data_IF_840054050008
#
_entry.id   IF_840054050008
#
_cell.length_a   1.000
_cell.length_b   1.000
_cell.length_c   1.000
_cell.angle_alpha   90.00
_cell.angle_beta   90.00
_cell.angle_gamma   90.00
#
_symmetry.space_group_name_H-M   'P 1'
#
loop_
_entity.id
_entity.type
_entity.pdbx_description
1 polymer ?
#
# COMPACT_ATOMS: atom_id res chain seq x y z
N UNK A 1 -28.06 -36.27 -39.76
CA UNK A 1 -28.30 -35.76 -40.96
C UNK A 1 -29.79 -36.27 -41.10
N UNK A 2 -31.04 -35.68 -40.31
CA UNK A 2 -32.35 -36.34 -40.32
C UNK A 2 -33.28 -35.47 -40.03
N UNK A 3 -33.76 -34.07 -39.98
CA UNK A 3 -34.43 -32.94 -39.64
C UNK A 3 -33.99 -32.19 -41.16
N UNK A 4 -33.04 -31.97 -42.34
CA UNK A 4 -33.52 -31.56 -42.97
C UNK A 4 -34.06 -31.49 -44.28
N UNK A 5 -34.60 -32.65 -44.28
CA UNK A 5 -35.36 -32.52 -45.34
C UNK A 5 -37.01 -32.45 -45.84
N UNK A 6 -37.65 -32.12 -44.48
CA UNK A 6 -38.73 -31.20 -44.45
C UNK A 6 -39.26 -30.22 -44.52
N UNK A 7 -38.03 -28.96 -45.33
CA UNK A 7 -38.33 -27.60 -44.69
C UNK A 7 -38.54 -27.16 -46.50
N UNK A 8 -39.11 -26.15 -46.25
CA UNK A 8 -40.20 -25.51 -47.80
C UNK A 8 -38.93 -25.05 -48.68
N UNK A 9 -38.36 -24.70 -49.48
CA UNK A 9 -37.39 -24.35 -50.24
C UNK A 9 -37.62 -22.44 -49.30
N UNK A 10 -38.23 -22.12 -49.34
CA UNK A 10 -38.15 -20.19 -48.87
C UNK A 10 -37.61 -20.51 -47.42
N UNK A 11 -37.98 -21.27 -46.56
CA UNK A 11 -37.57 -21.75 -45.45
C UNK A 11 -35.72 -21.75 -45.52
N UNK A 12 -35.33 -22.92 -46.48
CA UNK A 12 -34.40 -23.10 -46.63
C UNK A 12 -33.38 -21.98 -47.03
N UNK A 13 -33.89 -21.13 -47.96
CA UNK A 13 -33.29 -19.92 -48.22
C UNK A 13 -32.77 -19.01 -47.73
N UNK A 14 -33.84 -18.42 -46.29
CA UNK A 14 -34.01 -17.64 -45.28
C UNK A 14 -32.93 -18.24 -44.47
N UNK A 15 -33.12 -19.75 -43.89
CA UNK A 15 -31.59 -19.97 -42.95
C UNK A 15 -30.36 -19.85 -43.83
N UNK A 16 -30.29 -20.19 -45.41
CA UNK A 16 -29.07 -19.99 -46.00
C UNK A 16 -28.45 -18.35 -45.31
N UNK A 17 -29.47 -17.51 -46.12
CA UNK A 17 -29.42 -16.33 -46.06
C UNK A 17 -28.62 -15.57 -44.28
N UNK A 18 -29.54 -16.13 -43.46
CA UNK A 18 -29.14 -15.89 -42.11
C UNK A 18 -27.72 -16.47 -41.54
N UNK A 19 -27.62 -17.73 -42.14
CA UNK A 19 -26.23 -18.31 -41.96
C UNK A 19 -25.37 -17.35 -42.84
N UNK A 20 -25.26 -17.07 -43.73
CA UNK A 20 -24.58 -15.77 -44.53
C UNK A 20 -24.22 -14.55 -43.67
N UNK A 21 -25.60 -14.07 -43.18
CA UNK A 21 -25.38 -12.75 -42.29
C UNK A 21 -24.50 -13.20 -41.05
N UNK A 22 -24.46 -13.88 -40.70
CA UNK A 22 -23.87 -14.40 -38.87
C UNK A 22 -22.62 -14.36 -39.78
N UNK A 23 -22.20 -15.28 -40.89
CA UNK A 23 -21.00 -15.52 -40.99
C UNK A 23 -19.96 -13.84 -41.10
N UNK A 24 -20.46 -13.10 -41.95
CA UNK A 24 -20.46 -11.95 -42.25
C UNK A 24 -19.96 -10.77 -40.72
N UNK A 25 -21.11 -10.97 -39.99
CA UNK A 25 -21.09 -10.41 -38.99
C UNK A 25 -19.79 -11.29 -37.65
N UNK A 26 -19.73 -12.30 -37.43
CA UNK A 26 -18.54 -12.73 -37.27
C UNK A 26 -17.27 -12.68 -37.96
N UNK A 27 -17.09 -12.52 -39.00
CA UNK A 27 -15.97 -11.86 -40.04
C UNK A 27 -15.53 -10.68 -39.71
N UNK A 28 -16.25 -9.68 -39.90
CA UNK A 28 -16.39 -7.86 -39.61
C UNK A 28 -16.14 -7.84 -37.75
N UNK A 29 -16.33 -9.21 -36.73
CA UNK A 29 -16.23 -8.79 -35.42
C UNK A 29 -14.40 -9.64 -35.22
N UNK A 30 -13.87 -10.67 -36.14
CA UNK A 30 -12.93 -10.57 -36.03
C UNK A 30 -12.06 -9.78 -36.69
N UNK A 31 -12.40 -9.02 -37.90
CA UNK A 31 -11.44 -8.41 -38.66
C UNK A 31 -11.33 -6.50 -37.77
N UNK A 32 -12.08 -6.35 -36.94
CA UNK A 32 -12.24 -5.45 -36.10
C UNK A 32 -11.33 -5.93 -34.66
N UNK A 33 -11.41 -6.97 -34.10
CA UNK A 33 -10.31 -7.89 -33.15
C UNK A 33 -9.06 -8.07 -33.48
N UNK A 34 -8.68 -8.25 -35.21
CA UNK A 34 -7.39 -8.13 -35.57
C UNK A 34 -6.74 -6.59 -35.94
N UNK A 35 -7.37 -5.51 -35.95
CA UNK A 35 -7.33 -3.92 -35.84
C UNK A 35 -6.89 -3.68 -34.67
N UNK A 36 -7.93 -4.19 -33.77
CA UNK A 36 -7.22 -3.90 -32.39
C UNK A 36 -6.16 -4.25 -31.63
N UNK A 37 -6.22 -5.58 -32.20
CA UNK A 37 -4.54 -6.23 -31.75
C UNK A 37 -3.48 -5.87 -32.39
N UNK A 38 -3.39 -5.31 -33.54
CA UNK A 38 -2.41 -4.45 -34.20
C UNK A 38 -2.13 -3.28 -33.70
N UNK A 39 -3.14 -2.61 -33.46
CA UNK A 39 -2.64 -1.21 -32.45
C UNK A 39 -2.20 -1.29 -31.35
N UNK A 40 -2.90 -2.12 -30.65
CA UNK A 40 -2.56 -2.43 -28.93
C UNK A 40 -1.07 -3.01 -29.36
N UNK A 41 -0.95 -3.87 -30.19
CA UNK A 41 0.55 -4.24 -30.49
C UNK A 41 2.02 -2.90 -31.34
N UNK A 42 1.16 -2.26 -31.58
CA UNK A 42 1.83 -0.93 -31.80
C UNK A 42 2.10 -0.28 -30.25
N UNK A 43 0.60 0.17 -29.60
CA UNK A 43 1.25 0.65 -28.43
C UNK A 43 2.34 0.17 -27.43
N UNK A 44 1.94 -0.64 -27.01
CA UNK A 44 3.22 -1.71 -26.46
C UNK A 44 4.69 -1.76 -27.01
N UNK A 45 4.97 -1.79 -28.14
CA UNK A 45 6.18 -1.67 -28.84
C UNK A 45 6.29 -0.08 -28.36
N UNK A 46 5.72 1.02 -28.52
CA UNK A 46 6.21 2.13 -28.25
C UNK A 46 6.62 2.36 -26.64
N UNK A 47 5.71 1.73 -26.31
CA UNK A 47 5.87 1.53 -24.55
C UNK A 47 7.21 1.38 -23.89
N UNK A 48 7.42 -0.19 -24.66
CA UNK A 48 8.30 -1.07 -24.24
C UNK A 48 9.93 -0.55 -24.58
N UNK A 49 9.92 0.27 -25.97
CA UNK A 49 10.99 1.49 -26.33
C UNK A 49 11.34 2.19 -24.84
N UNK A 50 10.27 2.98 -24.69
CA UNK A 50 10.16 4.36 -23.66
C UNK A 50 11.06 3.88 -22.46
N UNK A 51 10.20 2.84 -21.64
CA UNK A 51 10.75 2.09 -20.48
C UNK A 51 12.23 1.75 -20.71
N UNK A 52 12.87 1.20 -22.03
CA UNK A 52 14.01 0.69 -21.89
C UNK A 52 14.88 1.81 -22.19
N UNK A 53 14.41 2.85 -22.71
CA UNK A 53 15.26 4.36 -22.67
C UNK A 53 15.46 4.92 -21.14
N UNK A 54 14.38 4.94 -20.73
CA UNK A 54 14.15 5.52 -19.43
C UNK A 54 15.38 4.10 -18.67
N UNK A 55 15.12 3.67 -18.67
CA UNK A 55 16.40 2.24 -18.00
C UNK A 55 17.60 2.58 -18.16
N UNK A 56 17.82 3.02 -18.97
CA UNK A 56 19.43 3.07 -19.90
C UNK A 56 19.89 4.79 -19.33
N UNK A 57 18.87 5.43 -19.94
CA UNK A 57 19.52 6.49 -19.00
C UNK A 57 19.60 6.75 -17.26
N UNK A 58 18.35 6.16 -16.91
CA UNK A 58 18.89 5.99 -15.11
C UNK A 58 20.64 5.27 -15.11
N UNK A 59 20.72 4.45 -15.57
CA UNK A 59 22.48 3.76 -15.16
C UNK A 59 22.96 4.65 -14.90
N UNK A 60 23.05 5.44 -15.02
CA UNK A 60 24.34 6.65 -14.45
C UNK A 60 23.85 7.20 -13.28
N UNK A 61 22.44 7.23 -12.51
CA UNK A 61 22.04 7.36 -11.60
C UNK A 61 22.11 6.10 -10.51
N UNK A 62 22.01 5.00 -10.86
CA UNK A 62 22.19 4.20 -10.49
C UNK A 62 23.61 4.00 -9.99
N UNK A 63 24.41 4.27 -10.74
CA UNK A 63 25.85 4.48 -10.32
C UNK A 63 26.14 4.76 -9.37
N UNK A 64 25.58 6.46 -9.23
CA UNK A 64 25.69 7.35 -8.13
C UNK A 64 24.97 6.59 -6.98
N UNK A 65 23.56 6.24 -6.86
CA UNK A 65 23.18 5.52 -5.78
C UNK A 65 23.47 4.51 -5.28
N UNK A 66 24.23 3.31 -5.66
CA UNK A 66 25.66 2.78 -5.52
C UNK A 66 26.49 3.18 -4.68
N UNK A 67 27.12 4.17 -5.16
CA UNK A 67 28.50 5.29 -4.49
C UNK A 67 27.66 5.48 -3.21
N UNK A 68 26.72 6.26 -2.73
CA UNK A 68 25.94 6.81 -1.52
C UNK A 68 25.68 5.75 -0.84
N UNK A 69 25.23 4.76 -1.16
CA UNK A 69 24.77 3.86 -0.40
C UNK A 69 25.80 3.30 0.58
N UNK A 70 27.47 2.67 -0.80
CA UNK A 70 28.60 2.57 0.45
C UNK A 70 28.87 3.70 1.18
N UNK A 71 28.98 4.93 0.62
CA UNK A 71 29.41 5.76 1.83
C UNK A 71 28.84 5.78 2.83
N UNK A 72 27.56 5.30 2.71
CA UNK A 72 26.52 5.55 4.34
C UNK A 72 26.74 4.25 5.28
N UNK A 73 27.50 2.94 4.66
CA UNK A 73 27.62 2.04 5.09
C UNK A 73 29.41 2.38 5.65
N UNK A 74 30.33 2.95 5.18
CA UNK A 74 31.90 3.59 5.87
C UNK A 74 31.46 4.03 6.74
N UNK A 75 30.26 4.96 7.04
CA UNK A 75 30.34 5.84 7.90
C UNK A 75 29.22 5.02 9.01
N UNK A 76 28.25 4.47 8.83
CA UNK A 76 28.13 3.58 10.03
C UNK A 76 28.85 2.77 10.47
N UNK A 77 29.79 2.32 9.69
CA UNK A 77 30.92 1.32 10.37
C UNK A 77 32.00 2.08 10.97
N UNK A 78 32.09 3.16 11.32
CA UNK A 78 32.94 3.89 12.00
C UNK A 78 32.16 3.66 13.85
N UNK A 79 30.62 3.32 13.58
CA UNK A 79 30.24 3.26 15.01
C UNK A 79 30.33 1.78 15.28
N UNK A 80 30.68 0.89 14.71
CA UNK A 80 30.62 -0.64 14.87
C UNK A 80 31.71 -0.97 16.05
N UNK A 81 32.58 -0.33 16.29
CA UNK A 81 33.54 -0.63 17.68
C UNK A 81 32.95 -0.18 18.93
N UNK A 82 32.03 0.72 19.35
CA UNK A 82 31.36 1.53 20.12
C UNK A 82 30.20 -0.07 20.13
N UNK A 83 29.73 -0.36 19.37
CA UNK A 83 28.58 -1.06 19.47
C UNK A 83 28.55 -2.07 19.75
N UNK A 84 29.97 -3.01 19.20
CA UNK A 84 30.34 -4.10 19.79
C UNK A 84 30.91 -4.41 21.76
N UNK A 85 31.74 -3.18 21.73
CA UNK A 85 31.62 -2.73 23.15
C UNK A 85 30.43 -2.80 24.13
N UNK A 86 29.36 -2.15 23.41
CA UNK A 86 28.21 -2.39 24.55
C UNK A 86 27.76 -3.63 24.67
N UNK A 87 27.55 -4.25 23.19
CA UNK A 87 27.10 -6.14 23.55
C UNK A 87 28.12 -6.54 24.70
N UNK A 88 29.33 -6.28 24.35
CA UNK A 88 30.57 -7.07 25.31
C UNK A 88 30.17 -7.10 26.94
N UNK A 89 29.85 -5.69 27.33
CA UNK A 89 29.58 -5.34 28.49
C UNK A 89 27.94 -5.40 28.68
N UNK A 90 27.15 -5.66 28.10
CA UNK A 90 25.63 -5.84 28.12
C UNK A 90 25.87 -7.89 28.67
N UNK A 91 26.77 -8.05 27.66
CA UNK A 91 26.96 -9.87 28.18
C UNK A 91 27.98 -10.26 29.82
N UNK A 92 28.69 -9.24 29.84
CA UNK A 92 29.69 -9.30 30.88
C UNK A 92 28.45 -8.87 32.12
N UNK A 93 28.04 -8.21 31.95
CA UNK A 93 26.16 -7.88 33.33
C UNK A 93 25.38 -8.83 33.52
N UNK A 94 24.91 -9.80 32.66
CA UNK A 94 24.69 -11.00 33.10
C UNK A 94 25.10 -11.87 33.99
N UNK A 95 23.66 -12.14 35.03
CA UNK A 95 23.88 -12.39 36.41
C UNK A 95 23.86 -14.16 35.76
N UNK A 96 23.65 -14.66 35.06
CA UNK A 96 23.65 -16.25 34.63
C UNK A 96 23.96 -16.26 32.69
N UNK A 97 25.08 -16.91 32.93
CA UNK A 97 25.65 -16.84 31.19
C UNK A 97 25.34 -18.09 30.78
N UNK A 98 23.82 -18.75 31.14
CA UNK A 98 23.19 -19.97 30.21
C UNK A 98 22.65 -19.69 28.69
N UNK A 99 22.96 -21.23 28.34
CA UNK A 99 22.48 -21.34 27.49
C UNK A 99 21.92 -20.35 26.30
N UNK A 100 20.75 -19.74 26.82
CA UNK A 100 20.02 -18.80 26.30
C UNK A 100 20.49 -17.16 25.98
N UNK A 101 21.17 -16.67 26.86
CA UNK A 101 21.80 -15.57 27.20
C UNK A 101 22.95 -15.78 26.14
N UNK A 102 23.72 -16.94 26.04
CA UNK A 102 25.11 -17.28 25.28
C UNK A 102 24.37 -17.04 23.37
N UNK A 103 22.98 -17.58 23.50
CA UNK A 103 22.45 -17.72 22.05
C UNK A 103 22.44 -16.44 21.67
N UNK A 104 21.31 -15.47 22.45
CA UNK A 104 21.26 -14.18 22.67
C UNK A 104 22.88 -12.93 22.54
N UNK A 105 23.47 -13.69 23.23
CA UNK A 105 25.05 -12.55 22.65
C UNK A 105 25.11 -13.09 21.41
N UNK A 106 25.71 -14.49 20.98
CA UNK A 106 25.90 -14.66 19.07
C UNK A 106 24.87 -13.72 18.52
N UNK A 107 23.17 -13.57 18.74
CA UNK A 107 22.56 -12.90 18.06
C UNK A 107 22.69 -11.61 17.96
N UNK A 108 22.80 -11.01 19.11
CA UNK A 108 23.27 -9.28 19.33
C UNK A 108 24.44 -8.96 18.20
N UNK A 109 25.33 -10.21 18.73
CA UNK A 109 26.83 -9.94 17.75
C UNK A 109 26.97 -9.96 16.46
N UNK A 110 25.99 -10.53 15.77
CA UNK A 110 25.63 -10.92 14.62
C UNK A 110 25.02 -9.23 13.89
N UNK A 111 24.19 -8.84 14.38
CA UNK A 111 23.54 -7.95 14.56
C UNK A 111 24.55 -6.55 14.81
N UNK A 112 25.07 -6.32 15.29
CA UNK A 112 25.95 -5.41 15.99
C UNK A 112 27.14 -4.97 13.84
N UNK A 113 27.06 -5.68 14.01
CA UNK A 113 28.20 -6.37 12.42
C UNK A 113 27.29 -5.77 11.75
N UNK A 114 26.36 -5.87 11.12
CA UNK A 114 25.57 -5.59 10.56
C UNK A 114 25.32 -3.93 10.39
N UNK A 115 25.73 -3.17 8.86
CA UNK A 115 24.91 -1.69 8.92
C UNK A 115 23.81 -1.36 9.66
N UNK A 116 23.81 -0.49 10.71
CA UNK A 116 22.20 0.02 11.09
C UNK A 116 21.50 0.76 10.32
N UNK A 117 20.86 1.38 9.68
CA UNK A 117 19.45 1.72 9.22
C UNK A 117 18.61 2.45 10.03
N UNK A 118 17.93 3.43 9.81
CA UNK A 118 17.19 4.40 10.61
C UNK A 118 15.90 4.47 9.54
N UNK A 119 14.98 3.78 9.48
CA UNK A 119 13.57 3.90 9.06
C UNK A 119 13.04 4.46 9.58
N UNK A 120 13.11 5.36 10.09
CA UNK A 120 11.63 6.68 11.11
C UNK A 120 12.12 7.85 10.23
N UNK A 121 12.72 7.83 9.42
CA UNK A 121 13.17 8.96 8.16
C UNK A 121 11.94 8.90 6.98
N UNK A 122 11.19 9.96 5.96
CA UNK A 122 10.78 10.36 5.54
C UNK A 122 10.51 9.05 4.16
N UNK A 123 9.74 8.70 3.87
CA UNK A 123 9.66 7.76 2.72
C UNK A 123 10.23 8.65 1.36
N UNK A 124 10.68 8.54 0.73
CA UNK A 124 10.71 8.42 -0.49
C UNK A 124 10.80 7.88 -2.08
N UNK A 125 10.29 8.25 -3.24
CA UNK A 125 10.36 7.91 -4.15
C UNK A 125 11.03 8.65 -5.61
N UNK A 126 12.07 8.64 -6.08
CA UNK A 126 12.86 9.14 -6.75
C UNK A 126 12.87 8.30 -8.25
N UNK A 127 11.62 9.29 -9.13
CA UNK A 127 11.65 8.80 -10.43
C UNK A 127 11.22 6.91 -10.61
N UNK A 128 10.45 6.75 -9.99
CA UNK A 128 9.84 5.18 -9.76
C UNK A 128 9.64 5.00 -10.94
N UNK A 129 9.57 3.57 -11.51
CA UNK A 129 8.96 3.25 -12.78
C UNK A 129 8.49 1.43 -12.42
N UNK A 130 7.66 0.93 -13.12
CA UNK A 130 7.04 -0.39 -12.29
C UNK A 130 5.92 -0.87 -13.52
N UNK A 131 6.30 -1.76 -14.30
CA UNK A 131 5.38 -2.51 -15.25
C UNK A 131 5.14 -3.89 -14.72
N UNK A 132 3.84 -4.35 -14.96
CA UNK A 132 3.63 -5.90 -14.35
C UNK A 132 3.66 -6.82 -15.80
N UNK A 133 3.97 -7.72 -16.26
CA UNK A 133 3.93 -8.55 -17.29
C UNK A 133 4.74 -7.92 -18.56
N UNK A 134 6.12 -7.34 -17.84
CA UNK A 134 7.00 -7.40 -19.43
C UNK A 134 6.94 -8.24 -20.16
N UNK A 135 6.57 -7.62 -21.88
CA UNK A 135 7.20 -8.15 -22.95
C UNK A 135 5.56 -8.96 -23.27
N UNK A 136 4.88 -8.90 -22.34
CA UNK A 136 3.85 -10.22 -23.50
C UNK A 136 2.68 -8.72 -23.44
N UNK A 137 1.44 -9.52 -24.03
CA UNK A 137 0.19 -9.11 -24.47
C UNK A 137 -0.51 -8.16 -23.01
N UNK A 138 0.11 -8.60 -21.93
CA UNK A 138 -1.00 -8.21 -20.89
C UNK A 138 -0.10 -6.88 -19.98
N UNK A 139 1.19 -6.36 -20.47
CA UNK A 139 2.28 -5.76 -20.23
C UNK A 139 1.20 -4.28 -19.54
N UNK A 140 1.41 -3.79 -18.07
CA UNK A 140 1.09 -2.53 -17.78
C UNK A 140 1.78 -1.88 -17.04
N UNK A 141 2.08 -0.88 -17.10
CA UNK A 141 2.64 0.72 -16.62
C UNK A 141 2.14 0.62 -15.51
N UNK A 142 2.46 0.21 -14.27
CA UNK A 142 1.72 1.06 -13.10
C UNK A 142 1.84 2.00 -12.60
N UNK A 143 3.40 2.65 -12.60
CA UNK A 143 4.53 3.28 -12.11
C UNK A 143 5.18 3.98 -13.43
N UNK A 144 4.96 5.24 -13.04
CA UNK A 144 5.94 5.75 -14.41
C UNK A 144 6.61 7.26 -13.75
N UNK A 145 7.36 7.04 -13.80
CA UNK A 145 8.57 8.24 -13.23
C UNK A 145 7.97 8.86 -12.28
N UNK A 146 7.74 8.48 -10.93
CA UNK A 146 7.03 8.86 -10.00
C UNK A 146 7.85 9.69 -9.17
N UNK A 147 7.46 10.72 -9.05
CA UNK A 147 8.67 11.03 -7.84
C UNK A 147 7.38 11.35 -6.43
N UNK A 148 7.69 11.26 -5.50
CA UNK A 148 7.21 11.07 -4.02
C UNK A 148 7.41 11.58 -2.68
N UNK A 149 7.43 12.33 -1.45
CA UNK A 149 8.19 12.39 -0.52
C UNK A 149 6.97 12.03 0.76
N UNK A 150 6.43 11.10 1.39
CA UNK A 150 5.43 10.55 2.47
C UNK A 150 6.48 10.77 3.80
N UNK A 151 5.78 11.93 4.47
CA UNK A 151 5.76 12.64 5.64
C UNK A 151 5.96 11.40 7.15
N UNK A 152 6.92 11.70 8.02
CA UNK A 152 6.98 11.19 8.92
C UNK A 152 5.74 11.29 10.00
N UNK A 153 5.40 10.40 10.70
CA UNK A 153 4.38 10.41 11.94
C UNK A 153 2.80 11.41 11.58
N UNK A 154 2.57 11.46 9.68
CA UNK A 154 1.51 11.45 9.22
C UNK A 154 0.85 10.21 8.85
N UNK A 155 -0.79 10.46 9.04
CA UNK A 155 -1.78 10.18 8.43
C UNK A 155 -2.07 10.00 6.58
N UNK A 156 -1.23 9.24 6.15
CA UNK A 156 -1.23 9.99 4.48
C UNK A 156 -2.52 9.24 4.04
N UNK A 157 -2.72 9.92 2.91
CA UNK A 157 -4.15 8.93 2.29
C UNK A 157 -3.30 9.15 1.03
N UNK A 158 -3.50 7.65 0.38
CA UNK A 158 -3.42 7.84 -1.44
C UNK A 158 -4.18 7.20 -2.01
N UNK A 159 -4.81 8.15 -3.20
CA UNK A 159 -6.46 8.21 -3.63
C UNK A 159 -6.18 7.71 -5.23
N UNK A 160 -7.19 7.70 -5.68
CA UNK A 160 -7.31 7.62 -7.37
C UNK A 160 -7.65 6.47 -8.03
N UNK A 161 -8.23 6.39 -9.08
CA UNK A 161 -9.36 5.16 -9.76
C UNK A 161 -8.08 3.97 -9.53
N UNK A 162 -8.97 2.60 -10.02
CA UNK A 162 -8.14 1.27 -9.43
C UNK A 162 -7.48 1.06 -11.20
N UNK A 163 -6.46 0.55 -10.74
CA UNK A 163 -5.37 1.04 -12.00
C UNK A 163 -4.23 2.32 -12.19
N UNK A 164 -4.58 3.02 -11.00
CA UNK A 164 -3.78 4.58 -10.84
C UNK A 164 -2.17 4.18 -10.23
N UNK A 165 -2.13 2.42 -9.84
CA UNK A 165 -0.63 2.40 -9.02
C UNK A 165 -0.47 2.86 -7.80
N UNK A 166 -1.80 2.90 -6.84
CA UNK A 166 -1.94 2.87 -5.70
C UNK A 166 -0.91 1.66 -4.97
N UNK A 167 -1.49 0.20 -5.25
CA UNK A 167 -1.24 -0.91 -4.65
C UNK A 167 0.08 -1.10 -5.01
N UNK A 168 0.62 -0.56 -6.50
CA UNK A 168 2.30 -0.70 -6.44
C UNK A 168 3.14 -0.09 -5.83
N UNK A 169 2.49 1.14 -5.49
CA UNK A 169 3.41 2.22 -4.88
C UNK A 169 3.41 1.86 -3.27
N UNK A 170 2.59 1.16 -2.57
CA UNK A 170 2.68 0.87 -1.14
C UNK A 170 2.89 -0.26 -1.59
N UNK A 171 3.64 -1.22 -2.19
CA UNK A 171 3.68 -2.58 -1.85
C UNK A 171 5.60 -2.49 -2.56
N UNK A 172 6.07 -1.09 -3.08
CA UNK A 172 7.57 -0.69 -3.12
C UNK A 172 8.19 -0.51 -1.04
N UNK A 173 7.28 0.36 -0.77
CA UNK A 173 7.46 0.56 0.57
C UNK A 173 7.94 -0.35 1.37
N UNK A 174 7.55 -1.75 1.27
CA UNK A 174 8.75 -2.58 2.45
C UNK A 174 9.62 -3.86 1.76
N UNK A 175 9.59 -3.25 0.09
CA UNK A 175 10.48 -3.78 -0.85
C UNK A 175 9.70 -5.60 -1.12
N UNK A 176 8.59 -5.06 -1.23
CA UNK A 176 8.04 -6.39 -2.14
C UNK A 176 8.03 -6.42 -3.11
N UNK A 177 7.78 -5.16 -3.97
CA UNK A 177 8.43 -4.91 -5.27
C UNK A 177 9.71 -4.17 -5.50
N UNK A 178 10.61 -4.08 -6.38
CA UNK A 178 11.75 -3.05 -6.78
C UNK A 178 11.25 -2.78 -7.96
N UNK A 179 11.69 -1.42 -8.15
CA UNK A 179 11.62 -0.71 -9.37
C UNK A 179 12.36 -0.60 -10.36
N UNK A 180 12.17 -0.62 -11.53
CA UNK A 180 13.24 -0.84 -12.51
C UNK A 180 13.86 0.86 -13.10
N UNK A 181 13.12 1.88 -12.64
CA UNK A 181 14.19 2.80 -12.77
C UNK A 181 14.15 3.71 -11.20
N UNK A 182 14.41 4.48 -11.20
CA UNK A 182 15.00 5.39 -10.08
C UNK A 182 15.77 4.75 -8.60
N UNK A 183 14.70 4.89 -7.36
CA UNK A 183 15.22 4.70 -6.23
C UNK A 183 13.95 4.67 -5.26
N UNK A 184 13.74 3.69 -4.07
CA UNK A 184 12.92 3.76 -3.27
C UNK A 184 13.81 4.18 -1.69
N UNK A 185 13.49 5.02 -1.10
CA UNK A 185 14.04 5.65 0.35
C UNK A 185 13.11 5.58 1.62
N UNK A 186 13.62 4.59 2.14
CA UNK A 186 12.68 4.70 3.76
C UNK A 186 13.58 5.19 4.87
N UNK A 187 13.89 6.10 5.15
CA UNK A 187 14.56 6.93 6.02
C UNK A 187 15.74 6.98 5.18
N UNK A 188 17.16 6.12 5.86
CA UNK A 188 18.36 6.39 5.17
C UNK A 188 18.57 4.66 4.60
N UNK A 189 17.64 4.08 4.31
CA UNK A 189 17.66 2.72 4.09
C UNK A 189 17.07 3.02 2.32
N UNK A 190 17.95 2.65 1.39
CA UNK A 190 17.59 2.65 0.04
C UNK A 190 17.98 1.12 -0.91
N UNK A 191 16.58 1.20 -1.53
CA UNK A 191 16.73 0.25 -2.40
C UNK A 191 16.49 0.96 -3.92
N UNK A 192 17.85 1.20 -5.09
CA UNK A 192 18.11 1.37 -5.97
C UNK A 192 16.87 0.22 -7.16
N UNK A 193 16.79 1.07 -8.06
CA UNK A 193 16.00 -0.37 -9.51
C UNK A 193 16.95 -1.65 -9.68
N UNK A 194 16.17 -2.10 -9.98
CA UNK A 194 16.52 -3.65 -10.65
C UNK A 194 17.52 -4.65 -9.65
N UNK A 195 17.27 -3.87 -8.32
CA UNK A 195 17.74 -4.30 -6.89
C UNK A 195 17.38 -6.00 -6.93
N UNK A 196 18.67 -7.16 -7.52
CA UNK A 196 17.44 -8.56 -7.37
C UNK A 196 17.47 -9.16 -6.06
N UNK A 197 18.13 -8.93 -4.71
CA UNK A 197 18.06 -9.09 -3.33
C UNK A 197 18.36 -7.84 -2.85
N UNK A 198 17.28 -7.56 -1.79
CA UNK A 198 17.15 -6.53 -0.99
C UNK A 198 18.12 -6.78 0.19
N UNK A 199 18.76 -6.52 0.75
CA UNK A 199 19.71 -6.88 2.23
C UNK A 199 19.13 -6.60 3.31
N UNK A 200 18.85 -7.15 4.61
CA UNK A 200 18.32 -6.56 5.28
C UNK A 200 16.73 -6.57 5.36
N UNK A 201 16.36 -6.74 4.49
CA UNK A 201 14.73 -7.07 4.17
C UNK A 201 14.23 -7.85 5.41
N UNK A 202 14.65 -8.47 6.01
CA UNK A 202 13.35 -8.37 7.44
C UNK A 202 13.34 -7.02 8.35
N UNK A 203 14.50 -6.55 8.66
CA UNK A 203 14.45 -5.51 9.11
C UNK A 203 13.36 -4.48 8.54
N UNK A 204 13.45 -4.04 7.33
CA UNK A 204 12.70 -3.44 6.68
C UNK A 204 11.18 -3.82 6.49
N UNK A 205 11.16 -5.03 6.93
CA UNK A 205 9.39 -5.42 6.55
C UNK A 205 9.30 -5.32 8.20
N UNK A 206 9.65 -5.26 9.04
CA UNK A 206 9.23 -5.21 10.36
C UNK A 206 9.11 -3.64 10.67
N UNK A 207 9.66 -2.44 10.37
CA UNK A 207 9.71 -1.52 10.21
C UNK A 207 8.22 -0.72 9.40
N UNK A 208 8.19 -1.71 8.39
CA UNK A 208 6.90 -1.23 7.15
C UNK A 208 6.15 -1.80 6.99
N UNK A 209 5.06 -2.22 7.89
CA UNK A 209 3.97 -3.22 8.14
C UNK A 209 3.03 -3.01 6.95
N UNK A 210 2.69 -4.17 6.23
CA UNK A 210 1.60 -3.94 5.03
C UNK A 210 1.04 -4.56 5.40
N UNK A 211 -0.83 -4.31 5.39
CA UNK A 211 -1.84 -5.36 5.57
C UNK A 211 -2.25 -5.00 3.98
N UNK A 212 -2.54 -6.15 3.45
CA UNK A 212 -3.59 -6.43 2.50
C UNK A 212 -4.84 -6.26 2.40
N UNK A 213 -5.43 -6.44 1.62
CA UNK A 213 -6.67 -6.19 1.24
C UNK A 213 -7.33 -7.68 1.86
N UNK A 214 -8.50 -7.84 2.13
CA UNK A 214 -8.61 -8.88 3.14
C UNK A 214 -7.83 -9.55 3.85
N UNK A 215 -7.16 -8.93 4.94
CA UNK A 215 -6.17 -9.64 5.77
C UNK A 215 -6.82 -10.70 6.72
N UNK A 216 -8.11 -11.04 6.90
CA UNK A 216 -8.29 -11.93 7.48
C UNK A 216 -7.86 -13.46 6.80
N UNK A 217 -7.68 -13.48 5.43
CA UNK A 217 -6.91 -15.12 4.71
C UNK A 217 -5.39 -15.23 4.81
N UNK A 218 -4.91 -14.56 5.55
CA UNK A 218 -3.68 -14.28 6.18
C UNK A 218 -3.55 -15.33 7.34
N UNK A 219 -4.82 -15.72 8.11
CA UNK A 219 -4.86 -16.30 9.31
C UNK A 219 -4.56 -17.84 9.18
N UNK A 220 -3.42 -18.48 9.60
CA UNK A 220 -3.20 -19.75 9.64
C UNK A 220 -2.64 -20.71 10.43
N UNK A 221 -2.59 -19.58 11.87
CA UNK A 221 -2.16 -21.06 13.00
C UNK A 221 -3.11 -21.70 13.65
N UNK A 222 -2.98 -22.34 14.63
CA UNK A 222 -3.91 -22.97 15.31
C UNK A 222 -4.53 -22.61 16.55
N UNK A 223 -3.77 -21.04 17.23
CA UNK A 223 -4.16 -19.81 17.81
C UNK A 223 -3.80 -19.01 17.59
N UNK A 224 -4.65 -18.12 17.98
CA UNK A 224 -4.82 -16.46 17.97
C UNK A 224 -3.18 -15.90 18.80
N UNK A 225 -3.21 -16.46 19.36
CA UNK A 225 -1.84 -15.78 19.98
C UNK A 225 -0.31 -16.28 19.48
N UNK A 226 -0.30 -17.58 18.63
CA UNK A 226 0.80 -17.88 17.59
C UNK A 226 0.38 -17.51 16.51
N UNK A 227 -0.60 -16.75 15.89
CA UNK A 227 -0.49 -16.26 14.54
C UNK A 227 -0.39 -14.36 14.66
N UNK A 228 -1.00 -13.81 15.70
CA UNK A 228 -0.09 -12.39 16.48
C UNK A 228 1.27 -12.92 16.24
N UNK A 229 2.09 -13.71 17.23
CA UNK A 229 4.05 -13.65 17.30
C UNK A 229 4.18 -14.28 16.68
N UNK A 230 3.40 -14.62 15.28
CA UNK A 230 4.38 -15.38 14.10
C UNK A 230 5.21 -14.23 13.75
N UNK A 231 4.99 -13.02 13.16
CA UNK A 231 5.73 -12.36 12.72
C UNK A 231 6.98 -11.82 13.99
N UNK A 232 6.87 -11.24 14.61
CA UNK A 232 7.84 -10.85 15.88
C UNK A 232 9.10 -12.24 16.07
N UNK A 233 8.41 -13.19 16.26
CA UNK A 233 8.95 -14.53 16.41
C UNK A 233 9.97 -15.13 15.42
N UNK A 234 9.38 -14.54 14.25
CA UNK A 234 10.36 -14.98 12.53
C UNK A 234 11.08 -13.55 12.17
N UNK A 235 10.99 -12.48 12.65
CA UNK A 235 12.13 -11.33 13.14
C UNK A 235 13.00 -12.12 14.17
N UNK A 236 13.25 -13.04 15.25
CA UNK A 236 13.78 -13.02 16.22
C UNK A 236 13.83 -12.85 17.50
N UNK A 237 12.58 -12.27 17.57
CA UNK A 237 11.73 -12.15 19.30
C UNK A 237 11.64 -13.32 20.22
N UNK A 238 11.66 -13.11 21.38
CA UNK A 238 11.68 -14.16 22.16
C UNK A 238 10.27 -14.95 21.85
N UNK A 239 9.90 -15.93 21.74
CA UNK A 239 8.98 -16.22 21.95
C UNK A 239 7.87 -16.61 23.60
N UNK A 240 8.63 -16.60 24.10
CA UNK A 240 7.49 -16.06 25.76
C UNK A 240 7.28 -14.51 25.67
N UNK A 241 8.60 -13.65 25.41
CA UNK A 241 8.03 -12.13 25.53
C UNK A 241 6.89 -11.48 24.29
N UNK A 242 6.86 -12.49 23.26
CA UNK A 242 6.12 -12.36 22.11
C UNK A 242 4.62 -12.46 22.63
N UNK A 243 4.38 -13.67 23.18
CA UNK A 243 2.98 -14.30 23.55
C UNK A 243 2.21 -13.44 24.77
N UNK A 244 3.62 -13.08 25.87
CA UNK A 244 3.19 -11.94 26.78
C UNK A 244 2.67 -10.59 26.63
N UNK A 245 2.91 -9.99 25.23
CA UNK A 245 2.59 -8.48 24.57
C UNK A 245 1.03 -9.43 23.99
N UNK A 246 0.63 -10.51 23.63
CA UNK A 246 -0.32 -10.88 23.08
C UNK A 246 -1.86 -10.13 23.90
N UNK A 247 -2.01 -9.91 24.78
CA UNK A 247 -3.47 -9.94 25.49
C UNK A 247 -2.88 -8.26 25.47
N UNK A 248 -2.27 -7.42 25.53
CA UNK A 248 -2.27 -5.96 24.71
C UNK A 248 -2.76 -5.80 23.53
N UNK A 249 -2.30 -6.34 23.04
CA UNK A 249 -2.18 -6.28 20.96
C UNK A 249 -4.02 -6.74 20.47
N UNK A 250 -4.63 -7.51 21.44
CA UNK A 250 -5.99 -7.91 21.80
C UNK A 250 -6.79 -6.40 21.90
N UNK A 251 -6.89 -6.26 23.31
CA UNK A 251 -7.33 -5.00 23.64
C UNK A 251 -7.27 -3.72 23.36
N UNK A 252 -6.23 -3.91 22.14
CA UNK A 252 -5.30 -2.59 21.59
C UNK A 252 -6.32 -3.05 19.88
N UNK A 253 -6.50 -3.99 19.51
CA UNK A 253 -7.81 -3.66 18.43
C UNK A 253 -9.28 -3.98 18.80
N UNK A 254 -9.29 -4.03 19.99
CA UNK A 254 -11.00 -4.18 20.51
C UNK A 254 -11.27 -5.94 20.68
N UNK A 255 -10.62 -5.98 21.20
CA UNK A 255 -10.76 -8.04 21.18
C UNK A 255 -10.98 -8.41 22.74
N UNK A 256 -11.53 -9.32 23.15
CA UNK A 256 -11.26 -9.61 24.46
C UNK A 256 -9.86 -10.68 24.68
N UNK A 257 -9.05 -10.53 25.86
CA UNK A 257 -7.91 -11.10 26.04
C UNK A 257 -8.14 -12.46 26.35
N UNK A 258 -9.02 -13.21 26.57
CA UNK A 258 -9.58 -14.50 26.52
C UNK A 258 -9.47 -15.32 24.94
N UNK A 259 -9.93 -14.46 24.22
CA UNK A 259 -9.75 -14.72 22.40
C UNK A 259 -8.30 -15.57 22.74
N UNK A 260 -7.50 -15.27 23.29
CA UNK A 260 -5.74 -15.51 22.75
C UNK A 260 -5.54 -17.05 22.50
N UNK A 261 -5.98 -18.05 23.34
CA UNK A 261 -6.34 -19.37 22.90
C UNK A 261 -6.85 -20.13 21.96
N UNK A 262 -7.62 -19.04 21.63
CA UNK A 262 -9.34 -19.46 20.57
C UNK A 262 -8.16 -19.67 19.45
N UNK A 263 -9.18 -20.74 18.45
CA UNK A 263 -8.66 -20.49 16.81
C UNK A 263 -9.28 -19.25 16.24
N UNK A 264 -8.44 -18.71 15.35
CA UNK A 264 -8.58 -17.97 14.54
C UNK A 264 -9.81 -18.08 13.70
N UNK A 265 -9.59 -19.42 13.30
CA UNK A 265 -11.41 -19.80 12.33
C UNK A 265 -12.31 -19.85 12.84
N UNK A 266 -12.49 -19.52 14.26
CA UNK A 266 -13.44 -19.73 14.91
C UNK A 266 -14.34 -18.33 14.98
N UNK A 267 -13.90 -17.41 14.29
CA UNK A 267 -13.54 -16.06 14.79
C UNK A 267 -15.00 -15.47 13.38
N UNK A 268 -15.78 -14.84 13.81
CA UNK A 268 -16.48 -13.90 12.94
C UNK A 268 -15.58 -12.58 11.52
N UNK A 269 -15.80 -12.64 10.82
CA UNK A 269 -15.12 -11.76 9.65
C UNK A 269 -13.95 -10.44 10.34
N UNK A 270 -14.81 -9.78 10.67
CA UNK A 270 -14.48 -8.41 11.54
C UNK A 270 -13.10 -8.79 12.54
N UNK A 271 -13.64 -9.93 13.53
CA UNK A 271 -12.72 -10.66 14.51
C UNK A 271 -11.50 -10.91 13.79
N UNK A 272 -11.60 -11.58 12.65
CA UNK A 272 -10.38 -12.48 11.94
C UNK A 272 -9.51 -11.06 11.48
N UNK A 273 -10.33 -9.91 11.07
CA UNK A 273 -9.28 -8.85 10.52
C UNK A 273 -9.31 -7.82 11.39
N UNK A 274 -9.33 -8.02 12.75
CA UNK A 274 -8.62 -7.46 13.79
C UNK A 274 -7.48 -8.11 14.29
N UNK A 275 -7.48 -9.35 14.21
CA UNK A 275 -6.62 -10.33 14.50
C UNK A 275 -5.31 -10.26 13.78
N UNK A 276 -5.29 -10.23 12.33
CA UNK A 276 -4.48 -10.21 11.60
C UNK A 276 -4.22 -8.78 11.44
N UNK A 277 -4.47 -7.60 11.69
CA UNK A 277 -3.90 -6.41 12.03
C UNK A 277 -3.18 -6.34 13.63
N UNK A 278 -3.32 -7.07 14.44
CA UNK A 278 -2.86 -7.33 15.37
C UNK A 278 -1.37 -7.62 15.59
N UNK A 279 -1.40 -9.01 14.64
CA UNK A 279 -0.15 -9.62 13.92
C UNK A 279 0.87 -8.78 13.59
N UNK A 280 0.17 -7.75 12.47
CA UNK A 280 0.92 -6.46 11.68
C UNK A 280 1.90 -5.25 12.85
N UNK A 281 0.87 -5.20 13.87
CA UNK A 281 1.19 -3.98 14.88
C UNK A 281 1.68 -4.90 15.97
N UNK A 282 2.09 -6.20 16.18
CA UNK A 282 2.88 -6.59 17.08
C UNK A 282 4.15 -6.68 16.66
N UNK A 283 4.65 -6.47 15.46
CA UNK A 283 6.29 -6.02 14.70
C UNK A 283 6.78 -5.09 15.58
N UNK A 284 5.99 -4.37 15.82
CA UNK A 284 6.05 -2.90 16.21
C UNK A 284 7.22 -1.93 15.55
N UNK A 285 6.54 -2.07 14.21
CA UNK A 285 7.09 -0.66 13.43
C UNK A 285 6.98 0.38 13.58
N UNK A 286 7.86 1.28 12.92
CA UNK A 286 7.00 2.70 13.05
C UNK A 286 6.31 3.23 11.81
N UNK A 287 6.12 2.42 10.76
CA UNK A 287 5.17 2.46 9.32
C UNK A 287 3.73 1.19 9.10
N UNK A 288 2.68 1.87 9.24
CA UNK A 288 1.52 1.01 9.32
C UNK A 288 1.28 1.21 7.56
N UNK A 289 1.05 0.37 6.64
CA UNK A 289 0.12 0.24 5.27
C UNK A 289 -0.47 -0.33 5.17
N UNK A 290 -1.58 0.20 4.55
CA UNK A 290 -2.64 -0.40 4.60
C UNK A 290 -3.53 -0.25 3.56
N UNK A 291 -3.98 -1.53 2.80
CA UNK A 291 -4.17 -1.21 1.36
C UNK A 291 -6.06 -1.52 1.65
N UNK A 292 -7.38 -0.62 1.50
CA UNK A 292 -8.48 -0.56 1.73
C UNK A 292 -8.75 -1.83 3.12
N UNK A 293 -8.13 -1.40 4.12
CA UNK A 293 -8.53 -1.71 5.38
C UNK A 293 -10.36 -2.32 5.92
N UNK A 294 -10.76 -1.10 5.42
CA UNK A 294 -12.13 -1.43 5.95
C UNK A 294 -13.35 -1.87 4.78
N UNK A 295 -12.54 -1.99 3.62
CA UNK A 295 -13.48 -2.76 2.22
C UNK A 295 -14.23 -4.32 3.25
N UNK A 296 -16.08 -3.89 2.71
CA UNK A 296 -16.48 -5.33 3.41
C UNK A 296 -16.91 -5.19 4.86
N UNK A 297 -16.84 -3.99 5.32
CA UNK A 297 -17.12 -4.12 7.13
C UNK A 297 -18.69 -3.78 6.82
N UNK A 298 -19.45 -3.56 7.82
CA UNK A 298 -20.54 -2.49 8.24
C UNK A 298 -20.26 -1.48 8.39
N UNK A 299 -21.08 -0.25 8.98
CA UNK A 299 -20.57 0.90 8.89
C UNK A 299 -19.94 1.51 10.38
N UNK A 300 -20.70 0.62 11.65
CA UNK A 300 -19.78 0.84 12.68
C UNK A 300 -18.47 0.18 12.99
N UNK A 301 -18.57 -0.89 12.26
CA UNK A 301 -16.94 -2.05 11.96
C UNK A 301 -15.84 -0.91 10.99
N UNK A 302 -16.17 -0.34 10.25
CA UNK A 302 -15.60 0.75 9.61
C UNK A 302 -14.84 1.84 10.46
N UNK A 303 -15.96 2.66 11.03
CA UNK A 303 -15.07 3.57 11.92
C UNK A 303 -14.15 3.22 13.23
N UNK A 304 -14.68 2.28 13.77
CA UNK A 304 -14.20 1.50 14.74
C UNK A 304 -12.46 1.27 13.90
N UNK A 305 -12.32 0.94 12.94
CA UNK A 305 -10.82 1.06 11.99
C UNK A 305 -10.26 1.65 12.20
N UNK A 306 -10.83 3.11 11.74
CA UNK A 306 -10.61 4.37 10.99
C UNK A 306 -10.24 4.94 12.67
N UNK A 307 -10.40 5.08 13.44
CA UNK A 307 -10.87 4.89 15.11
C UNK A 307 -9.23 4.09 15.47
N UNK A 308 -8.85 3.08 15.25
CA UNK A 308 -7.70 2.68 15.71
C UNK A 308 -6.66 2.88 14.76
N UNK A 309 -6.49 3.36 13.93
CA UNK A 309 -5.55 3.85 12.80
C UNK A 309 -5.29 5.10 13.59
N UNK A 310 -6.27 6.18 13.98
CA UNK A 310 -5.94 7.27 14.45
C UNK A 310 -5.31 7.12 15.73
N UNK A 311 -5.71 6.64 16.46
CA UNK A 311 -5.35 5.89 17.80
C UNK A 311 -3.67 6.07 17.44
N UNK A 312 -3.66 4.70 17.04
CA UNK A 312 -2.13 4.26 16.51
C UNK A 312 -1.23 5.48 16.00
N UNK A 313 -1.99 6.25 15.09
CA UNK A 313 -0.89 7.64 14.86
C UNK A 313 -0.57 8.47 16.41
N UNK A 314 -1.60 9.13 16.52
CA UNK A 314 -1.40 10.37 17.79
C UNK A 314 -1.25 9.44 18.93
N UNK A 315 -1.27 8.62 19.26
CA UNK A 315 -0.92 7.48 20.81
C UNK A 315 0.40 7.34 20.70
N UNK A 316 1.16 6.49 19.37
CA UNK A 316 1.98 5.48 19.54
C UNK A 316 2.78 6.44 18.58
N UNK A 317 2.44 6.99 17.64
CA UNK A 317 3.39 8.37 16.43
C UNK A 317 3.50 7.55 15.38
N UNK A 318 2.54 6.27 15.04
CA UNK A 318 2.96 5.30 13.92
C UNK A 318 2.61 5.93 12.80
N UNK A 319 3.55 6.31 11.83
CA UNK A 319 3.34 6.60 10.46
C UNK A 319 2.23 5.91 9.54
N UNK A 320 1.10 6.37 9.05
CA UNK A 320 -0.19 5.50 8.59
C UNK A 320 -0.17 5.99 6.89
N UNK A 321 -0.28 5.00 6.40
CA UNK A 321 -0.24 4.95 4.85
C UNK A 321 -1.98 4.07 4.32
N UNK A 322 -2.82 4.84 3.81
CA UNK A 322 -3.88 4.52 3.50
C UNK A 322 -4.00 4.51 1.90
N UNK A 323 -4.39 3.19 1.40
CA UNK A 323 -4.95 3.60 0.08
C UNK A 323 -6.94 2.91 0.62
N UNK A 324 -7.03 3.97 -0.12
CA UNK A 324 -9.02 3.47 0.13
C UNK A 324 -10.05 4.61 -0.86
N UNK A 325 -11.07 4.29 -1.49
CA UNK A 325 -11.50 4.63 -2.42
C UNK A 325 -12.87 5.53 -1.15
N UNK A 326 -13.05 5.28 -0.03
CA UNK A 326 -14.01 5.99 0.86
C UNK A 326 -13.03 7.29 1.07
N UNK A 327 -14.08 8.40 0.32
CA UNK A 327 -13.23 10.20 0.83
C UNK A 327 -14.08 10.54 1.88
N UNK A 328 -15.12 10.08 2.79
CA UNK A 328 -15.48 10.55 3.60
C UNK A 328 -14.52 10.28 4.92
N UNK A 329 -13.79 9.02 5.02
CA UNK A 329 -12.79 8.40 5.87
C UNK A 329 -11.79 9.07 5.52
N UNK A 330 -11.26 9.83 4.37
CA UNK A 330 -9.77 10.39 3.98
C UNK A 330 -10.23 11.64 4.99
N UNK A 331 -11.10 12.49 4.59
CA UNK A 331 -11.52 13.70 5.27
C UNK A 331 -11.23 13.49 6.51
N UNK A 332 -12.07 12.55 7.08
CA UNK A 332 -12.00 12.57 8.72
C UNK A 332 -10.71 12.49 9.16
N UNK A 333 -9.45 11.49 9.17
CA UNK A 333 -8.45 11.21 9.74
C UNK A 333 -6.97 11.67 8.85
N UNK A 334 -6.92 11.67 7.34
CA UNK A 334 -5.47 12.41 6.91
C UNK A 334 -5.67 13.54 7.09
N UNK A 335 -4.02 13.92 7.44
CA UNK A 335 -3.06 14.83 7.48
C UNK A 335 -2.90 14.93 6.09
N UNK A 336 -2.24 14.38 5.13
CA UNK A 336 -2.22 14.72 4.00
C UNK A 336 -3.01 13.44 3.29
N UNK A 337 -3.27 13.96 1.55
CA UNK A 337 -3.71 13.22 0.46
C UNK A 337 -2.89 12.95 -0.73
N UNK A 338 -2.40 12.50 -1.07
CA UNK A 338 -1.63 11.90 -2.51
C UNK A 338 -2.67 11.73 -3.91
N UNK A 339 -2.73 11.85 -4.17
CA UNK A 339 -3.45 11.72 -5.74
C UNK A 339 -2.61 11.19 -6.81
N UNK A 340 -2.99 9.71 -6.93
CA UNK A 340 -2.28 8.59 -8.22
C UNK A 340 -3.73 9.19 -9.29
N UNK A 341 -3.19 9.38 -10.92
CA UNK A 341 -3.42 9.07 -11.99
C UNK A 341 -2.43 8.50 -12.80
N UNK A 342 -2.64 7.62 -13.95
CA UNK A 342 -2.29 6.77 -14.81
C UNK A 342 -0.68 6.71 -14.38
N UNK A 343 -0.22 6.32 -12.96
CA UNK A 343 1.16 5.96 -12.16
C UNK A 343 1.45 7.39 -12.46
N UNK A 344 1.29 8.15 -12.09
CA UNK A 344 1.96 9.81 -11.08
C UNK A 344 1.23 10.27 -10.04
N UNK A 345 1.80 10.76 -9.53
CA UNK A 345 1.33 11.59 -8.47
C UNK A 345 0.99 12.99 -9.48
N UNK A 346 -0.41 13.33 -9.24
CA UNK A 346 -0.85 14.50 -9.91
C UNK A 346 -1.07 15.54 -8.77
N UNK A 347 -1.18 15.41 -7.87
CA UNK A 347 -1.69 16.33 -7.09
C UNK A 347 -1.33 15.98 -5.20
N UNK A 348 -1.05 16.69 -3.93
CA UNK A 348 -0.45 16.34 -2.97
C UNK A 348 -0.98 17.39 -2.38
N UNK A 349 -1.16 17.30 -1.11
CA UNK A 349 -1.91 18.55 -0.62
C UNK A 349 -2.67 17.73 0.86
N UNK A 350 -3.10 19.41 1.64
CA UNK A 350 -4.27 18.63 2.56
C UNK A 350 -5.45 18.10 2.32
N UNK A 351 -6.16 17.02 2.71
CA UNK A 351 -7.81 17.08 2.36
C UNK A 351 -8.41 17.91 2.09
N UNK A 352 -8.26 19.02 2.58
CA UNK A 352 -9.16 20.59 2.57
C UNK A 352 -9.00 21.21 0.86
N UNK A 353 -7.71 20.98 0.29
CA UNK A 353 -6.48 21.56 -1.15
C UNK A 353 -7.60 20.27 -1.97
N UNK A 354 -7.27 19.45 -1.55
CA UNK A 354 -7.34 18.38 -2.81
C UNK A 354 -8.87 18.07 -3.10
N UNK A 355 -10.07 17.95 -2.02
CA UNK A 355 -11.41 18.12 -2.01
C UNK A 355 -12.35 19.00 -2.83
N UNK A 356 -11.83 20.52 -2.07
CA UNK A 356 -11.73 22.04 -2.43
C UNK A 356 -11.89 22.19 -4.24
N UNK A 357 -11.33 21.08 -4.79
CA UNK A 357 -10.62 21.50 -6.24
C UNK A 357 -11.38 20.31 -6.74
N UNK A 358 -13.03 20.86 -7.60
CA UNK A 358 -13.84 20.04 -8.89
C UNK A 358 -12.83 19.50 -9.67
N UNK A 359 -12.08 20.41 -9.89
CA UNK A 359 -11.88 19.62 -11.58
C UNK A 359 -10.52 18.68 -11.27
N UNK A 360 -9.82 18.43 -10.34
CA UNK A 360 -8.94 17.52 -10.28
C UNK A 360 -10.12 16.47 -9.89
N UNK A 361 -10.96 16.32 -8.77
CA UNK A 361 -11.68 15.55 -8.66
C UNK A 361 -12.51 14.78 -9.63
N UNK A 362 -12.73 15.47 -10.68
CA UNK A 362 -13.25 14.97 -12.34
C UNK A 362 -12.51 14.95 -12.94
N UNK A 363 -11.15 14.82 -12.99
CA UNK A 363 -9.92 14.66 -13.90
C UNK A 363 -9.86 13.08 -13.61
N UNK A 364 -9.90 12.35 -11.70
CA UNK A 364 -9.64 11.07 -11.77
C UNK A 364 -10.58 10.52 -11.10
N UNK A 365 -12.04 11.25 -11.72
CA UNK A 365 -13.29 10.32 -11.62
C UNK A 365 -13.77 10.11 -10.61
N UNK A 366 -13.36 10.59 -9.21
CA UNK A 366 -13.64 10.10 -7.79
C UNK A 366 -14.52 11.32 -7.19
N UNK A 367 -15.61 10.88 -6.81
CA UNK A 367 -16.61 11.79 -6.04
C UNK A 367 -15.67 11.86 -4.43
N UNK A 368 -15.98 13.29 -4.64
CA UNK A 368 -15.60 14.53 -2.67
C UNK A 368 -16.51 13.60 -2.05
N UNK A 369 -15.73 13.81 -0.89
CA UNK A 369 -17.02 13.16 0.57
C UNK A 369 -17.84 13.71 0.99
N UNK A 370 -18.91 13.65 1.31
CA UNK A 370 -20.48 14.09 1.49
C UNK A 370 -20.71 15.82 1.77
N UNK A 371 -19.80 16.11 2.50
CA UNK A 371 -19.58 16.98 3.04
C UNK A 371 -19.16 18.32 2.06
N UNK A 372 -17.96 17.76 1.04
CA UNK A 372 -17.27 18.53 -0.09
C UNK A 372 -18.47 18.48 -1.25
N UNK A 373 -19.29 17.47 -1.49
CA UNK A 373 -20.16 17.74 -2.25
C UNK A 373 -21.28 18.33 -2.21
N UNK A 374 -21.87 18.71 -1.10
CA UNK A 374 -22.62 19.93 -0.27
C UNK A 374 -22.15 20.58 -0.59
N UNK A 375 -21.32 21.33 -0.38
CA UNK A 375 -19.75 22.58 -0.48
C UNK A 375 -20.27 22.94 -1.70
N UNK A 376 -19.74 22.20 -2.94
CA UNK A 376 -19.46 22.22 -4.11
C UNK A 376 -20.91 22.85 -4.97
N UNK A 377 -22.20 22.11 -4.10
CA UNK A 377 -23.75 22.50 -3.99
C UNK A 377 -23.85 23.52 -3.90
N UNK A 378 -23.40 24.13 -3.09
CA UNK A 378 -23.89 25.40 -2.27
C UNK A 378 -22.84 26.34 -3.32
N UNK A 379 -21.82 26.39 -3.31
CA UNK A 379 -21.26 27.09 -4.46
C UNK A 379 -21.54 27.43 -5.69
N UNK A 380 -22.16 26.05 -6.47
CA UNK A 380 -23.22 26.17 -7.52
C UNK A 380 -24.49 26.91 -7.31
N UNK A 381 -25.03 27.07 -6.13
CA UNK A 381 -26.03 28.11 -5.85
C UNK A 381 -25.98 29.40 -5.87
N UNK A 382 -24.25 29.85 -5.22
CA UNK A 382 -24.02 31.42 -5.02
C UNK A 382 -23.43 31.23 -3.57
N UNK A 383 -23.31 30.25 -3.12
CA UNK A 383 -22.96 30.71 -1.46
C UNK A 383 -21.27 29.24 -1.86
N UNK A 384 -20.41 30.43 -1.86
CA UNK A 384 -19.36 29.48 -1.61
C UNK A 384 -18.77 29.69 -0.63
N UNK A 385 -18.68 27.81 0.25
CA UNK A 385 -17.48 28.05 1.69
C UNK A 385 -16.52 26.77 1.52
N UNK A 386 -16.17 26.59 0.22
CA UNK A 386 -14.78 25.53 -0.36
C UNK A 386 -13.76 25.98 0.05
N UNK A 387 -13.74 27.28 0.27
CA UNK A 387 -12.70 28.48 0.65
C UNK A 387 -12.26 28.26 2.17
N UNK A 388 -13.15 27.69 2.88
CA UNK A 388 -13.12 27.26 4.22
C UNK A 388 -12.64 25.21 4.77
N UNK A 389 -11.89 25.50 5.36
CA UNK A 389 -11.39 24.21 6.25
C UNK A 389 -12.47 23.38 7.17
N UNK A 390 -13.17 22.58 6.61
CA UNK A 390 -14.06 22.25 7.81
C UNK A 390 -13.87 20.14 7.66
N UNK A 391 -13.83 19.59 8.27
CA UNK A 391 -13.80 17.97 8.03
C UNK A 391 -15.27 17.27 8.80
N UNK A 392 -16.25 18.41 9.58
CA UNK A 392 -16.91 17.74 10.53
C UNK A 392 -18.43 18.90 9.73
N UNK A 393 -19.63 18.09 10.19
CA UNK A 393 -21.05 18.76 9.84
C UNK A 393 -21.59 19.89 10.46
N UNK A 394 -20.62 20.04 12.14
CA UNK A 394 -20.51 21.11 13.14
C UNK A 394 -19.54 22.39 12.00
N UNK A 395 -18.79 22.01 11.56
CA UNK A 395 -17.85 22.90 11.20
C UNK A 395 -17.95 23.71 9.96
N UNK A 396 -18.85 22.62 9.03
CA UNK A 396 -19.61 22.92 7.37
C UNK A 396 -20.95 23.68 8.07
N UNK A 397 -21.47 23.46 9.03
CA UNK A 397 -22.38 24.87 9.52
C UNK A 397 -22.06 26.01 9.97
N UNK A 398 -20.66 26.44 10.44
CA UNK A 398 -20.26 27.35 10.86
C UNK A 398 -20.00 27.81 9.64
N UNK A 399 -19.68 27.45 8.80
CA UNK A 399 -18.80 27.82 7.71
C UNK A 399 -19.85 28.49 6.55
N UNK A 400 -21.04 27.81 6.78
CA UNK A 400 -22.01 28.39 5.91
C UNK A 400 -22.86 29.76 6.68
N UNK A 401 -22.57 29.20 8.20
CA UNK A 401 -23.05 30.75 8.77
C UNK A 401 -22.29 32.05 8.47
N UNK A 402 -21.11 31.59 8.30
CA UNK A 402 -19.90 32.83 8.19
C UNK A 402 -20.54 33.44 6.98
N UNK A 403 -20.77 32.95 6.27
CA UNK A 403 -21.16 32.98 4.70
C UNK A 403 -21.90 34.17 4.09
N UNK A 404 -23.50 33.77 4.91
CA UNK A 404 -24.64 34.15 5.19
C UNK A 404 -24.79 35.60 5.91
N UNK A 405 -24.33 36.59 4.51
CA UNK A 405 -24.63 38.03 5.60
C UNK A 405 -25.99 38.88 5.07
#
# INVERSE_FOLDING_TARGET
MSKINQISPEQKAKLIAEKKASRAEYKAHVKELALKQKADSKKRKKRHREISKLVKEDKKNQKQYQKEIKKDIVEDKKLMPQRVQEVKKWYQEQPNKNKTIKKEFKRRMNMVTQPKWDFKGEIKFDSVSYTYSKNSPFEFRALNGTDLVIQEGKITAVIGMTGSGKSTLIQLTNGLLTTETGRTIIGNYQIPASTKKIKQVKELRREVGLVFQFPEYQLFQDTIEKDISFGPINLGANKQESFDKVPELLRMVDLPEDYAKRSPFDLSGGQKRRVAIAGIVAMDGNTLVLDEPTGGLDPQGEEDFMNLFYKLNKEKGKRIIIVTHNMDHVLQIADEVIVMHKGKVISKGSPFEVFSNSQLLEKIEIEPPKLYKLAHKLKDAGLDVTDIEFRTVEELAKAIKSKRK
#
